data_IF_262374233648
#
_entry.id   IF_262374233648
#
_cell.length_a   1.000
_cell.length_b   1.000
_cell.length_c   1.000
_cell.angle_alpha   90.00
_cell.angle_beta   90.00
_cell.angle_gamma   90.00
#
_symmetry.space_group_name_H-M   'P 1'
#
loop_
_entity.id
_entity.type
_entity.pdbx_description
1 polymer ?
#
# COMPACT_ATOMS: atom_id res chain seq x y z
N UNK A 1 -15.69 1.35 -5.29
CA UNK A 1 -17.43 1.17 -4.72
C UNK A 1 -17.13 1.69 -3.55
N UNK A 2 -18.31 2.42 -3.39
CA UNK A 2 -18.71 3.60 -2.38
C UNK A 2 -19.53 2.46 -1.35
N UNK A 3 -19.28 2.38 0.01
CA UNK A 3 -19.96 1.21 0.73
C UNK A 3 -21.58 1.66 0.71
N UNK A 4 -22.12 2.66 0.35
CA UNK A 4 -23.10 2.71 0.17
C UNK A 4 -23.95 2.42 -1.33
N UNK A 5 -23.00 1.89 -2.29
CA UNK A 5 -23.62 1.16 -3.36
C UNK A 5 -23.73 0.02 -2.96
N UNK A 6 -23.02 -0.78 -2.09
CA UNK A 6 -22.81 -1.53 -2.05
C UNK A 6 -24.69 -1.94 -0.67
N UNK A 7 -24.41 -1.03 0.42
CA UNK A 7 -25.68 -1.74 1.52
C UNK A 7 -26.96 -1.58 0.10
N UNK A 8 -27.11 -0.66 -0.84
CA UNK A 8 -28.17 -0.55 -1.64
C UNK A 8 -28.10 -1.95 -2.51
N UNK A 9 -27.32 -2.26 -2.81
CA UNK A 9 -27.00 -3.98 -3.74
C UNK A 9 -27.69 -4.84 -2.89
N UNK A 10 -27.23 -5.13 -1.64
CA UNK A 10 -27.27 -6.51 -0.58
C UNK A 10 -28.57 -6.23 0.18
N UNK A 11 -28.73 -4.48 0.52
CA UNK A 11 -30.01 -4.36 1.52
C UNK A 11 -29.56 -4.46 3.23
N UNK A 12 -28.33 -4.04 3.17
CA UNK A 12 -27.77 -4.29 4.67
C UNK A 12 -27.49 -2.81 5.04
N UNK A 13 -27.22 -2.82 6.24
CA UNK A 13 -26.84 -1.18 6.79
C UNK A 13 -25.48 -0.74 6.48
N UNK A 14 -24.93 0.14 6.65
CA UNK A 14 -23.47 0.81 6.01
C UNK A 14 -22.55 -0.02 7.43
N UNK A 15 -22.96 -0.11 8.34
CA UNK A 15 -22.42 -0.51 9.52
C UNK A 15 -22.02 -2.01 9.52
N UNK A 16 -22.80 -2.77 8.86
CA UNK A 16 -22.92 -4.09 8.72
C UNK A 16 -21.83 -4.27 7.39
N UNK A 17 -21.86 -3.93 6.81
CA UNK A 17 -20.71 -3.37 5.23
C UNK A 17 -18.80 -3.47 5.85
N UNK A 18 -19.13 -2.34 6.97
CA UNK A 18 -17.90 -2.13 7.72
C UNK A 18 -17.38 -3.52 8.36
N UNK A 19 -18.30 -3.88 9.32
CA UNK A 19 -17.76 -5.33 10.11
C UNK A 19 -17.37 -6.56 9.28
N UNK A 20 -18.13 -6.87 8.04
CA UNK A 20 -17.47 -7.58 7.18
C UNK A 20 -16.47 -7.19 6.36
N UNK A 21 -16.45 -6.22 5.54
CA UNK A 21 -14.79 -5.61 5.64
C UNK A 21 -13.94 -5.63 6.74
N UNK A 22 -13.89 -5.08 7.76
CA UNK A 22 -13.18 -4.79 9.04
C UNK A 22 -12.82 -6.74 8.71
N UNK A 23 -13.80 -7.83 9.32
CA UNK A 23 -13.15 -9.06 9.29
C UNK A 23 -12.64 -9.91 8.00
N UNK A 24 -13.20 -9.91 7.17
CA UNK A 24 -12.54 -10.54 6.21
C UNK A 24 -11.05 -9.62 5.84
N UNK A 25 -10.36 -8.36 6.17
CA UNK A 25 -9.42 -7.35 6.08
C UNK A 25 -8.40 -8.20 6.91
N UNK A 26 -9.01 -8.15 8.46
CA UNK A 26 -8.42 -9.15 9.49
C UNK A 26 -8.13 -10.59 9.16
N UNK A 27 -8.80 -11.31 8.64
CA UNK A 27 -8.55 -12.62 8.92
C UNK A 27 -7.77 -13.21 7.03
N UNK A 28 -7.69 -12.09 6.41
CA UNK A 28 -6.85 -12.03 5.01
C UNK A 28 -5.28 -11.24 5.66
N UNK A 29 -5.29 -10.44 6.62
CA UNK A 29 -4.02 -10.09 7.30
C UNK A 29 -3.29 -11.06 8.10
N UNK A 30 -3.95 -12.11 9.50
CA UNK A 30 -3.53 -12.71 9.67
C UNK A 30 -3.34 -13.85 8.99
N UNK A 31 -3.75 -14.28 7.38
CA UNK A 31 -3.36 -15.61 6.89
C UNK A 31 -2.12 -15.19 6.03
N UNK A 32 -2.11 -13.50 5.51
CA UNK A 32 -1.12 -13.30 5.13
C UNK A 32 0.44 -13.07 5.80
N UNK A 33 1.62 -13.58 4.91
CA UNK A 33 3.20 -13.47 5.77
C UNK A 33 3.81 -12.61 5.66
N UNK A 34 2.46 -11.16 6.03
CA UNK A 34 3.19 -10.31 6.32
C UNK A 34 4.40 -9.35 7.42
N UNK A 35 5.47 -9.07 6.79
CA UNK A 35 6.34 -8.49 7.64
C UNK A 35 7.55 -9.58 7.41
N UNK A 36 7.17 -10.99 7.05
CA UNK A 36 8.21 -12.11 6.69
C UNK A 36 9.14 -11.63 4.99
N UNK A 37 10.37 -11.03 4.94
CA UNK A 37 11.49 -10.61 4.03
C UNK A 37 11.87 -11.92 3.58
N UNK A 38 11.39 -12.08 2.33
CA UNK A 38 12.49 -13.15 1.69
C UNK A 38 13.54 -13.47 1.81
N UNK A 39 14.16 -14.49 2.26
CA UNK A 39 15.82 -14.49 2.20
C UNK A 39 16.27 -16.02 1.37
N UNK A 40 17.37 -15.95 0.85
CA UNK A 40 18.04 -17.34 0.88
C UNK A 40 17.71 -17.50 -1.13
N UNK A 41 17.19 -18.55 -1.54
CA UNK A 41 16.65 -19.01 -2.42
C UNK A 41 15.42 -18.72 -2.84
N UNK A 42 14.48 -18.05 -2.32
CA UNK A 42 12.90 -16.93 -2.38
C UNK A 42 13.59 -16.22 -2.50
N UNK A 43 14.30 -15.33 -2.36
CA UNK A 43 14.71 -13.56 -2.96
C UNK A 43 15.20 -13.96 -3.93
N UNK A 44 15.65 -14.88 -4.40
CA UNK A 44 16.86 -14.85 -5.72
C UNK A 44 15.42 -15.64 -6.94
N UNK A 45 14.35 -16.35 -5.64
CA UNK A 45 13.35 -16.26 -7.19
C UNK A 45 12.19 -14.91 -7.61
N UNK A 46 12.14 -14.30 -6.42
CA UNK A 46 11.42 -12.96 -6.05
C UNK A 46 12.09 -12.06 -7.40
N UNK A 47 13.86 -11.95 -7.65
CA UNK A 47 14.59 -10.73 -8.31
C UNK A 47 14.50 -11.45 -9.99
N UNK A 48 14.24 -12.68 -9.84
CA UNK A 48 14.27 -13.15 -11.17
C UNK A 48 12.60 -13.02 -11.82
N UNK A 49 11.49 -12.85 -11.06
CA UNK A 49 10.31 -13.15 -11.07
C UNK A 49 10.25 -11.89 -11.64
N UNK A 50 10.90 -10.47 -10.75
CA UNK A 50 10.67 -9.00 -11.32
C UNK A 50 11.22 -8.98 -12.59
N UNK A 51 12.56 -9.61 -12.70
CA UNK A 51 13.81 -8.96 -13.91
C UNK A 51 12.56 -9.74 -15.10
N UNK A 52 11.90 -10.94 -14.82
CA UNK A 52 10.74 -11.34 -15.88
C UNK A 52 10.21 -10.62 -16.29
N UNK A 53 9.05 -10.36 -15.39
CA UNK A 53 7.94 -9.23 -15.67
C UNK A 53 8.54 -8.14 -16.19
N UNK A 54 9.29 -6.92 -15.51
CA UNK A 54 9.78 -5.93 -15.84
C UNK A 54 10.79 -5.03 -16.32
N UNK A 55 11.53 -6.35 -16.83
CA UNK A 55 13.31 -6.17 -17.45
C UNK A 55 14.03 -5.87 -16.77
N UNK A 56 13.58 -5.10 -15.34
CA UNK A 56 14.76 -4.99 -14.05
C UNK A 56 15.35 -5.12 -13.46
N UNK A 57 16.79 -5.49 -13.51
CA UNK A 57 17.51 -6.98 -13.00
C UNK A 57 17.38 -6.23 -10.94
N UNK A 58 17.53 -7.11 -10.16
CA UNK A 58 17.95 -6.92 -8.48
C UNK A 58 16.84 -6.52 -8.26
N UNK A 59 15.71 -6.34 -8.36
CA UNK A 59 14.76 -5.75 -8.12
C UNK A 59 14.05 -6.55 -7.19
N UNK A 60 13.87 -6.48 -5.67
CA UNK A 60 13.15 -7.43 -4.81
C UNK A 60 11.83 -7.16 -4.83
N UNK A 61 11.69 -5.93 -4.33
CA UNK A 61 10.67 -5.10 -3.69
C UNK A 61 9.76 -4.05 -5.10
N UNK A 62 8.59 -3.87 -4.77
CA UNK A 62 7.80 -2.63 -5.45
C UNK A 62 7.07 -2.19 -4.91
N UNK A 63 7.14 -0.65 -4.82
CA UNK A 63 6.26 0.16 -3.62
C UNK A 63 5.41 0.86 -4.77
N UNK A 64 4.26 1.35 -4.25
CA UNK A 64 3.13 2.12 -4.42
C UNK A 64 2.61 2.96 -3.79
N UNK A 65 2.31 4.14 -4.33
CA UNK A 65 1.18 4.99 -3.32
C UNK A 65 0.10 5.16 -4.17
N UNK A 66 -0.89 5.12 -2.97
CA UNK A 66 -2.43 4.74 -3.13
C UNK A 66 -3.02 5.81 -2.31
N UNK A 67 -3.72 6.64 -3.22
CA UNK A 67 -4.71 7.85 -2.63
C UNK A 67 -6.15 7.30 -2.01
N UNK A 68 -6.74 6.89 -0.79
CA UNK A 68 -7.66 6.25 0.47
C UNK A 68 -8.64 8.24 0.19
N UNK A 69 -9.60 8.03 -0.43
CA UNK A 69 -10.88 9.15 -0.50
C UNK A 69 -10.78 9.56 1.00
N UNK A 70 -11.10 10.45 1.21
CA UNK A 70 -11.30 10.81 3.15
C UNK A 70 -12.55 12.19 2.68
N UNK A 71 -13.09 12.00 3.36
CA UNK A 71 -14.03 13.34 3.73
C UNK A 71 -13.30 14.52 3.96
N UNK A 72 -13.46 15.63 3.83
CA UNK A 72 -12.72 16.67 3.86
C UNK A 72 -12.91 17.13 5.47
N UNK A 73 -11.59 17.28 6.10
CA UNK A 73 -11.03 16.98 7.55
C UNK A 73 -11.74 18.89 7.71
N UNK A 74 -11.69 19.10 9.10
CA UNK A 74 -12.15 20.21 9.77
C UNK A 74 -10.87 21.34 10.13
N UNK A 75 -9.74 20.44 10.04
CA UNK A 75 -8.17 20.99 9.88
C UNK A 75 -7.75 20.78 8.90
N UNK A 76 -7.00 22.06 8.41
CA UNK A 76 -5.98 22.32 7.14
C UNK A 76 -6.51 21.13 6.24
N UNK A 77 -7.53 21.05 5.52
CA UNK A 77 -8.35 20.09 4.64
C UNK A 77 -7.26 20.12 3.35
N UNK A 78 -6.97 21.82 2.84
CA UNK A 78 -6.00 21.98 1.52
C UNK A 78 -5.03 21.53 1.98
N UNK A 79 -4.40 20.66 2.45
CA UNK A 79 -3.21 19.55 2.85
C UNK A 79 -3.76 18.13 2.73
N UNK A 80 -4.77 17.88 2.38
CA UNK A 80 -5.31 16.32 1.72
C UNK A 80 -5.86 16.56 0.48
N UNK A 81 -6.12 17.77 0.04
CA UNK A 81 -6.05 17.89 -1.88
C UNK A 81 -5.45 17.02 -2.46
N UNK A 82 -5.07 16.30 -3.65
CA UNK A 82 -4.20 15.59 -4.33
C UNK A 82 -4.13 16.08 -5.31
N UNK A 83 -3.10 15.76 -6.06
CA UNK A 83 -3.44 16.52 -7.82
C UNK A 83 -4.47 16.25 -8.52
N UNK A 84 -5.29 15.17 -8.65
CA UNK A 84 -6.74 14.86 -9.11
C UNK A 84 -7.90 15.81 -8.33
N UNK A 85 -7.38 16.75 -7.19
CA UNK A 85 -8.30 17.67 -6.50
C UNK A 85 -9.58 17.11 -5.82
N UNK A 86 -8.88 16.00 -5.35
CA UNK A 86 -9.87 15.54 -4.29
C UNK A 86 -9.00 15.23 -2.66
N UNK A 87 -9.71 15.24 -1.29
CA UNK A 87 -9.55 14.84 -0.23
C UNK A 87 -8.73 13.93 0.06
N UNK A 88 -7.75 13.40 -0.02
CA UNK A 88 -7.31 12.05 0.65
C UNK A 88 -6.20 12.07 1.64
N UNK A 89 -6.29 10.64 1.79
CA UNK A 89 -4.88 10.22 3.07
C UNK A 89 -4.04 9.67 2.05
N UNK A 90 -2.21 9.24 2.02
CA UNK A 90 -1.56 8.75 1.40
C UNK A 90 -1.57 7.11 1.75
N UNK A 91 -1.49 5.64 1.31
CA UNK A 91 -1.12 5.16 1.80
C UNK A 91 -0.07 4.09 0.77
N UNK A 92 1.26 4.48 1.73
CA UNK A 92 2.25 3.32 0.87
C UNK A 92 2.49 1.97 0.78
N UNK A 93 2.26 1.23 0.03
CA UNK A 93 2.49 -0.18 0.07
C UNK A 93 3.97 -0.61 -0.87
N UNK A 94 4.17 -1.52 0.01
CA UNK A 94 5.63 -2.79 -0.67
C UNK A 94 5.20 -4.23 -0.79
N UNK A 95 5.13 -4.34 -2.03
CA UNK A 95 5.08 -5.62 -1.92
C UNK A 95 6.12 -6.57 -3.13
N UNK A 96 5.95 -8.08 -2.45
CA UNK A 96 6.87 -8.66 -3.44
C UNK A 96 6.27 -9.26 -4.76
N UNK A 97 6.92 -9.84 -5.91
CA UNK A 97 6.29 -10.20 -7.04
C UNK A 97 4.75 -10.74 -7.14
N UNK A 98 4.89 -11.90 -5.86
CA UNK A 98 3.05 -12.42 -5.92
C UNK A 98 2.30 -11.94 -5.34
N UNK A 99 2.12 -10.36 -5.12
CA UNK A 99 1.81 -9.51 -4.32
C UNK A 99 1.46 -9.87 -2.99
N UNK A 100 2.49 -10.50 -2.51
CA UNK A 100 2.64 -10.60 -0.69
C UNK A 100 2.98 -9.17 -0.23
N UNK A 101 2.00 -8.80 0.52
CA UNK A 101 2.31 -7.42 1.35
C UNK A 101 3.61 -7.91 2.58
N UNK A 102 4.77 -6.67 2.05
CA UNK A 102 5.94 -6.65 3.35
C UNK A 102 5.40 -5.53 4.00
N UNK A 103 5.35 -4.93 3.75
CA UNK A 103 4.96 -3.27 4.61
C UNK A 103 3.51 -2.42 4.11
N UNK A 104 2.97 -1.80 4.70
CA UNK A 104 1.99 -0.49 4.64
C UNK A 104 2.29 0.54 5.41
N UNK A 105 1.76 1.76 5.13
CA UNK A 105 2.13 2.75 5.75
C UNK A 105 1.02 4.03 5.20
N UNK A 106 0.66 4.15 6.22
CA UNK A 106 -0.39 5.00 5.86
C UNK A 106 -1.09 6.31 6.75
N UNK A 107 -1.88 7.77 6.66
CA UNK A 107 -2.01 8.48 7.24
C UNK A 107 -1.27 10.01 7.03
N UNK A 108 -0.47 10.10 5.80
CA UNK A 108 0.05 11.42 5.32
C UNK A 108 -0.67 11.88 4.55
N UNK A 109 -1.05 13.31 4.45
CA UNK A 109 -2.12 13.93 3.43
C UNK A 109 -1.96 13.47 2.17
N UNK A 110 -2.85 13.66 1.45
CA UNK A 110 -2.92 13.39 0.02
C UNK A 110 -2.07 14.16 -0.53
N UNK A 111 -1.38 15.67 -0.36
CA UNK A 111 -1.01 16.34 -0.97
C UNK A 111 0.54 16.29 -0.80
N UNK A 112 1.14 15.35 -0.25
CA UNK A 112 2.06 15.00 -0.21
C UNK A 112 2.76 14.16 -1.29
N UNK A 113 3.82 14.39 -2.13
CA UNK A 113 4.84 13.44 -2.49
C UNK A 113 5.29 12.46 -2.60
N UNK A 114 4.74 11.01 -2.85
CA UNK A 114 5.71 9.39 -2.66
C UNK A 114 6.65 9.34 -2.16
N UNK A 115 7.97 10.34 -3.01
CA UNK A 115 9.45 10.54 -2.31
C UNK A 115 9.75 10.54 -1.05
N UNK A 116 8.27 11.88 -0.58
CA UNK A 116 8.66 11.85 0.72
C UNK A 116 7.64 11.40 1.51
N UNK A 117 6.66 10.77 1.05
CA UNK A 117 6.26 9.12 1.87
C UNK A 117 7.02 8.12 2.47
N UNK A 118 7.98 7.98 1.17
CA UNK A 118 9.24 7.18 1.84
C UNK A 118 9.85 7.41 2.45
N UNK A 119 10.36 8.81 2.58
CA UNK A 119 11.29 9.44 3.70
C UNK A 119 10.71 9.26 4.87
N UNK A 120 9.39 9.33 5.37
CA UNK A 120 8.77 9.79 6.84
C UNK A 120 8.18 7.89 7.01
N UNK A 121 8.05 7.27 5.99
CA UNK A 121 7.41 6.35 6.67
C UNK A 121 9.08 5.63 6.90
N UNK A 122 8.94 4.46 8.26
CA UNK A 122 10.11 3.70 8.54
C UNK A 122 10.48 1.98 7.32
N UNK A 123 10.08 2.29 6.68
CA UNK A 123 10.67 1.31 5.46
C UNK A 123 11.38 1.82 4.72
N UNK A 124 12.32 3.26 4.63
CA UNK A 124 13.72 3.52 4.27
C UNK A 124 14.62 2.63 5.14
N UNK A 125 14.45 2.81 6.22
CA UNK A 125 15.44 1.93 7.11
C UNK A 125 15.08 0.39 7.25
N UNK A 126 13.98 -0.01 6.95
CA UNK A 126 14.11 -1.40 7.11
C UNK A 126 14.78 -1.86 5.56
N UNK A 127 14.25 -1.30 4.46
CA UNK A 127 15.14 -1.63 3.47
C UNK A 127 16.26 -1.09 3.21
N UNK A 128 16.73 -0.13 4.19
CA UNK A 128 18.69 0.05 4.07
C UNK A 128 19.28 -1.18 4.91
N UNK A 129 18.63 -1.28 6.02
CA UNK A 129 19.51 -2.69 6.60
C UNK A 129 19.34 -3.88 5.75
N UNK A 130 18.31 -4.36 4.91
CA UNK A 130 18.26 -5.51 4.30
C UNK A 130 18.79 -5.48 3.29
N UNK A 131 19.66 -4.52 2.81
CA UNK A 131 20.55 -4.38 1.61
C UNK A 131 20.95 -5.10 0.43
N UNK A 132 20.28 -5.82 0.39
CA UNK A 132 19.73 -6.81 -0.80
C UNK A 132 18.76 -6.39 -2.05
N UNK A 133 17.93 -5.88 -1.66
CA UNK A 133 16.49 -5.22 -2.38
C UNK A 133 17.18 -4.17 -2.87
N UNK A 134 17.09 -4.17 -4.48
CA UNK A 134 16.61 -3.36 -5.40
C UNK A 134 15.18 -2.78 -5.26
N UNK A 135 14.70 -1.87 -5.60
CA UNK A 135 13.11 -1.39 -5.57
C UNK A 135 12.90 -0.76 -6.68
N UNK A 136 11.71 -1.03 -7.34
CA UNK A 136 10.88 -0.40 -8.46
C UNK A 136 10.10 0.30 -7.73
N UNK A 137 9.91 1.69 -7.48
CA UNK A 137 9.43 2.37 -7.20
C UNK A 137 8.67 2.80 -8.39
N UNK A 138 7.07 2.69 -8.59
CA UNK A 138 6.19 2.75 -9.32
C UNK A 138 5.19 4.64 -8.67
N UNK A 139 5.50 5.53 -9.92
CA UNK A 139 4.86 7.25 -9.06
C UNK A 139 4.03 6.41 -9.79
N UNK A 140 2.31 7.21 -9.25
CA UNK A 140 0.92 7.22 -9.92
C UNK A 140 1.22 8.83 -9.86
#
# INVERSE_FOLDING_TARGET
MQPQTVTDRFGVCISSVFRVVHRITVFIFALSPTGVWPKGQRLLSVIEGFRSLSGFPGVGVALDGTHIEIKAPKKHHSSYINRKDFHSVLLQQCMIINLDLQSAFTGVPGSIHDARVYRLSPLAVILTEKASYLMLITTS
#
